data_IF_417602350700
#
_entry.id   IF_417602350700
#
_cell.length_a   1.000
_cell.length_b   1.000
_cell.length_c   1.000
_cell.angle_alpha   90.00
_cell.angle_beta   90.00
_cell.angle_gamma   90.00
#
_symmetry.space_group_name_H-M   'P 1'
#
loop_
_entity.id
_entity.type
_entity.pdbx_description
1 polymer ?
#
# COMPACT_ATOMS: atom_id res chain seq x y z
N UNK A 1 -59.20 -2.51 56.42
CA UNK A 1 -59.18 -3.27 55.15
C UNK A 1 -58.06 -2.86 54.31
N UNK A 2 -57.06 -2.77 54.07
CA UNK A 2 -56.13 -2.47 53.12
C UNK A 2 -55.43 -3.66 52.35
N UNK A 3 -56.00 -3.72 50.71
CA UNK A 3 -55.23 -3.99 49.86
C UNK A 3 -53.54 -3.64 49.35
N UNK A 4 -52.99 -4.46 48.88
CA UNK A 4 -51.91 -3.90 48.59
C UNK A 4 -52.06 -4.18 47.22
N UNK A 5 -51.48 -2.82 46.08
CA UNK A 5 -50.82 -3.10 44.97
C UNK A 5 -49.79 -3.46 44.76
N UNK A 6 -49.81 -4.24 43.82
CA UNK A 6 -48.72 -5.02 43.22
C UNK A 6 -48.07 -4.32 41.81
N UNK A 7 -46.68 -4.11 41.97
CA UNK A 7 -45.87 -3.12 40.94
C UNK A 7 -45.49 -4.47 39.90
N UNK A 8 -45.86 -4.41 38.88
CA UNK A 8 -44.73 -5.32 38.03
C UNK A 8 -44.23 -4.84 36.83
N UNK A 9 -42.92 -5.05 37.25
CA UNK A 9 -41.79 -4.68 36.14
C UNK A 9 -41.25 -5.00 35.09
N UNK A 10 -41.82 -4.17 34.02
CA UNK A 10 -41.52 -5.06 32.57
C UNK A 10 -40.16 -4.77 32.43
N UNK A 11 -38.98 -6.05 32.21
CA UNK A 11 -37.66 -5.45 31.77
C UNK A 11 -37.91 -5.59 30.03
N UNK A 12 -37.16 -4.62 29.72
CA UNK A 12 -37.01 -4.54 27.94
C UNK A 12 -35.58 -5.15 28.06
N UNK A 13 -35.58 -6.03 27.32
CA UNK A 13 -33.96 -6.58 26.59
C UNK A 13 -34.03 -5.77 25.41
N UNK A 14 -32.65 -4.78 25.53
CA UNK A 14 -32.26 -4.28 24.66
C UNK A 14 -31.19 -5.36 24.02
N UNK A 15 -31.31 -6.28 22.87
CA UNK A 15 -30.17 -6.68 21.92
C UNK A 15 -29.34 -6.12 21.02
N UNK A 16 -28.29 -5.69 22.41
CA UNK A 16 -26.71 -5.01 21.72
C UNK A 16 -26.30 -6.08 20.41
N UNK A 17 -26.20 -5.54 19.31
CA UNK A 17 -25.03 -6.08 18.13
C UNK A 17 -23.77 -5.81 18.53
N UNK A 18 -23.30 -6.90 19.32
CA UNK A 18 -22.04 -6.36 19.23
C UNK A 18 -21.28 -6.55 17.93
N UNK A 19 -20.77 -5.66 17.32
CA UNK A 19 -19.54 -5.65 16.06
C UNK A 19 -19.01 -5.94 16.49
N UNK A 20 -18.29 -7.26 16.28
CA UNK A 20 -16.34 -7.87 16.47
C UNK A 20 -15.69 -6.58 16.20
N UNK A 21 -14.91 -6.24 16.72
CA UNK A 21 -13.72 -5.12 16.83
C UNK A 21 -12.77 -6.25 16.49
N UNK A 22 -12.66 -5.88 15.16
CA UNK A 22 -11.48 -7.01 14.62
C UNK A 22 -10.08 -6.01 14.58
N UNK A 23 -9.40 -6.29 15.58
CA UNK A 23 -8.13 -5.46 15.70
C UNK A 23 -7.79 -4.77 14.75
N UNK A 24 -8.63 -3.31 14.99
CA UNK A 24 -8.42 -2.26 13.51
C UNK A 24 -7.21 -1.70 13.46
N UNK A 25 -6.26 -1.99 14.23
CA UNK A 25 -4.49 -1.45 13.82
C UNK A 25 -3.80 -2.47 12.43
N UNK A 26 -4.51 -3.63 12.14
CA UNK A 26 -3.83 -4.16 10.88
C UNK A 26 -4.42 -3.69 9.84
N UNK A 27 -3.53 -4.34 9.05
CA UNK A 27 -3.61 -4.15 7.00
C UNK A 27 -4.71 -4.77 6.87
N UNK A 28 -5.60 -4.70 5.86
CA UNK A 28 -6.93 -5.30 5.72
C UNK A 28 -6.16 -6.75 5.02
N UNK A 29 -5.37 -6.26 3.56
CA UNK A 29 -4.41 -6.96 2.88
C UNK A 29 -3.14 -6.59 2.84
N UNK A 30 -1.88 -7.22 2.40
CA UNK A 30 -0.66 -6.97 2.57
C UNK A 30 -0.06 -5.97 0.98
N UNK A 31 -0.54 -6.34 0.33
CA UNK A 31 -0.16 -6.77 -1.05
C UNK A 31 -0.70 -5.06 -1.70
N UNK A 32 -1.87 -5.08 -1.95
CA UNK A 32 -2.94 -4.06 -2.69
C UNK A 32 -3.46 -3.07 -1.57
N UNK A 33 -4.19 -3.61 -0.30
CA UNK A 33 -4.56 -2.67 0.63
C UNK A 33 -3.70 -1.89 1.83
N UNK A 34 -2.78 -1.60 1.70
CA UNK A 34 -1.66 -1.68 2.56
C UNK A 34 -1.73 -0.06 3.47
N UNK A 35 -2.98 0.05 3.46
CA UNK A 35 -3.00 1.33 4.59
C UNK A 35 -4.24 0.66 5.59
N UNK A 36 -3.35 0.67 7.23
CA UNK A 36 -5.00 0.38 7.57
C UNK A 36 -5.94 0.99 7.74
N UNK A 37 -6.94 0.15 8.11
CA UNK A 37 -8.44 1.02 8.30
C UNK A 37 -8.57 2.02 9.40
N UNK A 38 -8.19 2.02 10.56
CA UNK A 38 -7.62 2.94 11.70
C UNK A 38 -6.44 4.56 11.46
N UNK A 39 -5.86 4.26 10.43
CA UNK A 39 -4.98 5.25 10.06
C UNK A 39 -5.63 6.18 8.95
N UNK A 40 -6.91 5.69 8.85
CA UNK A 40 -7.74 6.11 7.88
C UNK A 40 -8.67 7.35 8.76
N UNK A 41 -9.30 6.52 9.78
CA UNK A 41 -10.07 7.14 10.09
C UNK A 41 -9.71 7.97 11.03
N UNK A 42 -8.43 7.95 11.66
CA UNK A 42 -7.31 8.44 12.60
C UNK A 42 -6.73 9.87 12.01
N UNK A 43 -6.73 9.43 11.01
CA UNK A 43 -5.86 10.55 10.16
C UNK A 43 -4.76 10.57 10.38
N UNK A 44 -3.69 9.75 10.98
CA UNK A 44 -3.07 9.45 11.21
C UNK A 44 -1.59 8.81 10.19
N UNK A 45 -2.28 8.35 9.01
CA UNK A 45 -1.39 7.97 7.86
C UNK A 45 -0.27 8.79 7.43
N UNK A 46 0.89 8.31 6.95
CA UNK A 46 1.93 9.22 6.57
C UNK A 46 1.44 9.65 5.36
N UNK A 47 0.18 9.07 4.64
CA UNK A 47 -0.06 9.15 2.97
C UNK A 47 -1.17 10.38 3.37
N UNK A 48 -1.25 11.65 2.42
CA UNK A 48 -2.16 11.70 1.93
C UNK A 48 -3.87 11.32 1.48
N UNK A 49 -4.38 11.57 2.66
CA UNK A 49 -5.57 11.19 2.60
C UNK A 49 -7.05 12.15 1.72
N UNK A 50 -7.32 11.71 0.59
CA UNK A 50 -8.07 12.81 -0.17
C UNK A 50 -9.91 11.96 0.07
N UNK A 51 -10.55 13.33 0.13
CA UNK A 51 -11.83 12.87 -0.27
C UNK A 51 -12.22 12.79 -1.54
N UNK A 52 -13.20 11.72 -2.04
CA UNK A 52 -14.44 11.17 -1.02
C UNK A 52 -13.72 9.80 -1.28
N UNK A 53 -12.01 9.68 -1.49
CA UNK A 53 -11.67 7.95 -1.67
C UNK A 53 -11.38 7.60 -0.71
N UNK A 54 -10.98 8.27 0.84
CA UNK A 54 -10.39 7.64 2.20
C UNK A 54 -11.73 7.21 2.63
N UNK A 55 -12.88 7.75 2.49
CA UNK A 55 -14.27 7.61 3.37
C UNK A 55 -14.65 6.17 2.25
N UNK A 56 -14.43 6.35 1.03
CA UNK A 56 -14.93 5.06 -0.55
C UNK A 56 -13.96 3.55 0.40
N UNK A 57 -12.44 4.28 0.76
CA UNK A 57 -12.03 3.09 0.77
C UNK A 57 -11.92 2.31 2.34
N UNK A 58 -12.58 2.90 3.39
CA UNK A 58 -13.01 2.26 4.37
C UNK A 58 -14.51 1.55 4.33
N UNK A 59 -15.31 2.15 3.81
CA UNK A 59 -16.53 1.36 3.19
C UNK A 59 -16.30 0.57 2.35
N UNK A 60 -15.89 0.13 1.53
CA UNK A 60 -15.43 -0.82 0.38
C UNK A 60 -14.99 -1.90 0.95
N UNK A 61 -13.77 -1.53 2.25
CA UNK A 61 -13.36 -2.89 2.94
C UNK A 61 -14.12 -3.59 3.99
N UNK A 62 -15.13 -2.31 4.64
CA UNK A 62 -15.68 -3.44 5.67
C UNK A 62 -17.25 -3.53 4.86
N UNK A 63 -17.51 -3.59 3.55
CA UNK A 63 -18.58 -4.08 2.80
C UNK A 63 -18.20 -5.19 2.08
N UNK A 64 -16.76 -5.89 2.22
CA UNK A 64 -16.19 -6.58 1.31
C UNK A 64 -16.26 -6.92 -0.21
N UNK A 65 -16.23 -5.28 -0.80
CA UNK A 65 -15.98 -4.80 -2.03
C UNK A 65 -14.41 -4.34 -2.45
N UNK A 66 -13.29 -5.46 -1.75
CA UNK A 66 -12.07 -5.45 -2.83
C UNK A 66 -11.78 -5.05 -3.82
N UNK A 67 -12.22 -5.14 -4.63
CA UNK A 67 -11.99 -3.96 -5.82
C UNK A 67 -12.13 -2.78 -5.80
N UNK A 68 -13.49 -2.53 -5.03
CA UNK A 68 -13.63 -0.91 -5.31
C UNK A 68 -12.75 -0.46 -3.85
N UNK A 69 -12.40 -1.18 -2.86
CA UNK A 69 -11.19 -0.88 -1.95
C UNK A 69 -9.82 -0.59 -2.79
N UNK A 70 -9.39 -1.12 -3.52
CA UNK A 70 -8.28 -1.34 -4.12
C UNK A 70 -8.32 0.00 -4.99
N UNK A 71 -9.81 -0.04 -5.95
CA UNK A 71 -9.61 1.35 -6.85
C UNK A 71 -9.43 2.45 -5.84
N UNK A 72 -10.15 2.93 -5.10
CA UNK A 72 -10.52 3.87 -3.85
C UNK A 72 -8.64 3.79 -3.11
N UNK A 73 -7.60 2.84 -2.87
CA UNK A 73 -6.69 3.37 -2.89
C UNK A 73 -5.49 3.74 -3.21
N UNK A 74 -5.69 3.53 -4.51
CA UNK A 74 -5.01 4.00 -5.77
C UNK A 74 -5.60 5.75 -5.89
N UNK A 75 -6.59 6.15 -5.68
CA UNK A 75 -7.29 7.41 -5.62
C UNK A 75 -6.88 7.86 -4.61
N UNK A 76 -6.85 7.54 -3.57
CA UNK A 76 -6.87 8.30 -1.67
C UNK A 76 -5.89 9.06 -1.68
N UNK A 77 -4.51 9.41 -2.17
CA UNK A 77 -3.39 10.34 -2.65
C UNK A 77 -3.66 11.54 -3.08
N UNK A 78 -4.71 11.24 -4.22
CA UNK A 78 -5.75 12.30 -4.59
C UNK A 78 -4.48 12.21 -6.35
N UNK A 79 -3.68 11.80 -6.71
CA UNK A 79 -2.82 11.58 -7.87
C UNK A 79 -3.09 10.80 -9.33
N UNK A 80 -4.73 10.19 -8.84
CA UNK A 80 -5.06 9.32 -10.28
C UNK A 80 -6.43 10.11 -10.71
N UNK A 81 -6.89 10.16 -11.50
CA UNK A 81 -8.07 10.77 -12.55
C UNK A 81 -8.59 9.50 -14.41
N UNK A 82 -9.89 9.29 -13.43
CA UNK A 82 -10.57 8.56 -14.28
C UNK A 82 -9.44 7.18 -14.49
N UNK A 83 -8.90 6.48 -13.23
CA UNK A 83 -8.38 5.44 -13.35
C UNK A 83 -6.67 5.74 -14.05
N UNK A 84 -6.31 6.32 -14.40
CA UNK A 84 -4.86 7.12 -14.93
C UNK A 84 -4.29 7.74 -13.72
N UNK A 85 -3.12 7.54 -13.56
CA UNK A 85 -2.38 8.14 -12.72
C UNK A 85 -1.46 9.27 -13.23
N UNK A 86 -1.80 10.61 -13.07
CA UNK A 86 -1.30 11.60 -13.02
C UNK A 86 0.02 12.05 -13.92
N UNK A 87 0.87 10.78 -13.09
CA UNK A 87 2.46 11.16 -13.13
C UNK A 87 2.79 9.98 -14.32
N UNK A 88 2.92 8.92 -14.58
CA UNK A 88 3.17 7.69 -15.36
C UNK A 88 2.13 7.76 -16.61
N UNK A 89 0.65 8.22 -16.16
CA UNK A 89 -0.35 7.95 -17.58
C UNK A 89 -0.18 5.98 -17.76
N UNK A 90 0.33 5.49 -16.61
CA UNK A 90 -0.30 3.77 -16.88
C UNK A 90 -1.97 4.09 -15.80
N UNK A 91 -2.51 3.17 -16.17
CA UNK A 91 -3.57 2.66 -16.00
C UNK A 91 -3.44 1.62 -14.52
N UNK A 92 -4.36 2.10 -13.57
CA UNK A 92 -4.50 1.34 -12.56
C UNK A 92 -4.09 -0.41 -12.90
N UNK A 93 -5.23 -0.73 -13.82
CA UNK A 93 -5.15 -1.88 -14.15
C UNK A 93 -3.53 -2.99 -14.66
N UNK A 94 -2.90 -1.69 -15.50
CA UNK A 94 -1.94 -2.66 -15.72
C UNK A 94 -0.85 -2.46 -14.83
N UNK A 95 -0.85 -1.46 -13.88
CA UNK A 95 -0.16 -1.51 -12.45
C UNK A 95 -0.47 -2.41 -11.95
N UNK A 96 -1.64 -3.46 -11.90
CA UNK A 96 -2.00 -3.73 -10.39
C UNK A 96 -1.59 -5.30 -11.09
N UNK A 97 -1.57 -5.94 -12.94
CA UNK A 97 -1.21 -6.91 -13.43
C UNK A 97 0.28 -6.96 -13.35
N UNK A 98 0.80 -6.10 -13.31
CA UNK A 98 2.28 -6.18 -13.03
C UNK A 98 2.82 -6.54 -11.89
N UNK A 99 2.11 -5.60 -11.25
CA UNK A 99 2.62 -6.08 -9.31
C UNK A 99 2.20 -7.73 -8.98
N UNK A 100 0.83 -7.71 -9.13
CA UNK A 100 0.55 -9.00 -9.15
C UNK A 100 1.18 -10.55 -9.21
N UNK A 101 1.59 -9.82 -11.12
CA UNK A 101 2.98 -10.87 -11.47
C UNK A 101 4.02 -11.04 -10.86
N UNK A 102 4.87 -9.99 -10.32
CA UNK A 102 5.42 -9.87 -9.28
C UNK A 102 5.43 -10.43 -8.44
N UNK A 103 4.46 -10.47 -7.22
CA UNK A 103 3.99 -11.21 -6.20
C UNK A 103 4.34 -12.33 -6.24
N UNK A 104 3.33 -13.09 -7.30
CA UNK A 104 2.93 -14.50 -7.54
C UNK A 104 4.70 -15.11 -7.61
N UNK A 105 5.57 -14.69 -8.21
CA UNK A 105 6.76 -15.29 -8.58
C UNK A 105 7.77 -14.97 -7.08
N UNK A 106 7.58 -13.88 -6.94
CA UNK A 106 8.80 -13.24 -5.59
C UNK A 106 8.60 -13.33 -3.89
N UNK A 107 6.82 -13.27 -4.01
CA UNK A 107 6.21 -13.46 -2.51
C UNK A 107 5.19 -14.56 -2.66
N UNK A 108 5.10 -15.67 -2.98
CA UNK A 108 4.14 -16.36 -3.30
C UNK A 108 3.24 -16.82 -2.04
N UNK A 109 3.64 -16.75 -1.00
CA UNK A 109 3.37 -17.06 0.10
C UNK A 109 2.27 -16.07 0.63
N UNK A 110 2.36 -14.94 0.40
CA UNK A 110 1.63 -13.48 0.86
C UNK A 110 1.18 -12.92 -0.34
N UNK A 111 1.28 -13.61 -1.65
CA UNK A 111 0.19 -13.51 -2.77
C UNK A 111 -0.87 -14.32 -2.54
N UNK A 112 -0.35 -15.80 -1.95
CA UNK A 112 -1.49 -16.80 -1.92
C UNK A 112 -2.55 -16.59 -1.17
N UNK A 113 -1.60 -15.24 0.35
CA UNK A 113 -3.03 -15.38 0.90
C UNK A 113 -3.55 -13.92 0.78
N UNK A 114 -2.92 -13.17 -0.46
CA UNK A 114 -3.84 -11.91 -0.74
C UNK A 114 -5.05 -12.46 -2.02
N UNK A 115 -4.52 -13.67 -2.43
CA UNK A 115 -5.76 -14.33 -3.51
C UNK A 115 -6.54 -14.86 -2.91
N UNK A 116 -6.75 -15.42 -1.08
CA UNK A 116 -7.71 -16.12 -0.48
C UNK A 116 -8.38 -14.76 0.24
N UNK A 117 -8.12 -13.72 0.57
CA UNK A 117 -8.49 -13.06 0.99
C UNK A 117 -9.55 -12.07 0.20
N UNK A 118 -9.24 -12.38 -1.04
CA UNK A 118 -9.85 -11.62 -2.40
C UNK A 118 -11.18 -12.87 -2.74
N UNK A 119 -11.20 -14.32 -2.16
CA UNK A 119 -12.26 -14.79 -2.48
C UNK A 119 -13.52 -14.66 -1.62
N UNK A 120 -13.16 -13.96 -0.72
CA UNK A 120 -14.70 -13.30 -0.41
C UNK A 120 -15.16 -12.30 -0.71
N UNK A 121 -14.54 -11.51 -2.04
CA UNK A 121 -15.25 -10.43 -2.52
C UNK A 121 -16.87 -10.62 -2.62
N UNK A 122 -17.50 -9.22 -2.18
CA UNK A 122 -19.04 -9.33 -2.64
C UNK A 122 -19.49 -9.40 -4.24
N UNK A 123 -20.28 -9.85 -4.33
CA UNK A 123 -21.26 -9.75 -5.38
C UNK A 123 -21.09 -8.17 -6.13
N UNK A 124 -21.55 -7.49 -5.38
CA UNK A 124 -21.78 -6.27 -5.35
C UNK A 124 -20.88 -4.83 -5.51
N UNK A 125 -19.23 -5.37 -6.30
CA UNK A 125 -18.27 -5.01 -6.42
C UNK A 125 -18.33 -4.63 -7.54
N UNK A 126 -18.12 -3.26 -7.71
CA UNK A 126 -18.27 -2.74 -9.26
C UNK A 126 -16.69 -2.99 -10.07
N UNK A 127 -15.49 -3.30 -9.35
CA UNK A 127 -13.80 -3.38 -9.38
C UNK A 127 -13.50 -5.00 -9.39
N UNK A 128 -14.70 -5.63 -9.97
CA UNK A 128 -13.98 -7.16 -9.98
C UNK A 128 -13.20 -7.63 -11.15
N UNK A 129 -12.71 -6.85 -12.12
CA UNK A 129 -11.67 -6.83 -12.89
C UNK A 129 -10.25 -6.43 -12.14
N UNK A 130 -10.45 -5.63 -11.68
CA UNK A 130 -9.05 -5.74 -10.82
C UNK A 130 -8.37 -7.14 -10.43
N UNK A 131 -9.93 -7.49 -8.63
CA UNK A 131 -9.63 -8.74 -8.80
C UNK A 131 -9.46 -10.28 -9.47
N UNK A 132 -9.56 -10.00 -10.77
CA UNK A 132 -9.70 -11.17 -11.46
C UNK A 132 -7.82 -10.68 -11.88
N UNK A 133 -7.99 -10.05 -12.52
CA UNK A 133 -6.42 -9.19 -13.00
C UNK A 133 -5.14 -10.38 -11.86
N UNK A 134 -5.66 -9.99 -10.67
CA UNK A 134 -4.53 -10.17 -9.26
C UNK A 134 -4.37 -11.66 -9.43
N UNK A 135 -6.07 -12.40 -9.39
CA UNK A 135 -5.81 -13.88 -9.54
C UNK A 135 -5.10 -14.95 -10.96
N UNK A 136 -5.48 -13.98 -11.87
CA UNK A 136 -4.89 -14.35 -13.16
C UNK A 136 -3.66 -14.54 -13.35
N UNK A 137 -2.69 -13.69 -12.41
CA UNK A 137 -1.56 -13.45 -13.09
C UNK A 137 -0.22 -14.65 -13.06
N UNK A 138 0.09 -14.44 -13.98
CA UNK A 138 1.18 -15.51 -14.17
C UNK A 138 2.71 -15.12 -13.66
N UNK A 139 3.12 -15.40 -13.24
CA UNK A 139 4.21 -15.75 -12.39
C UNK A 139 5.50 -15.26 -13.63
N UNK A 140 6.20 -14.57 -13.08
CA UNK A 140 7.58 -13.47 -13.99
C UNK A 140 8.38 -14.41 -13.16
N UNK A 141 9.15 -15.50 -13.76
CA UNK A 141 10.12 -16.27 -13.38
C UNK A 141 11.93 -15.83 -13.22
N UNK A 142 12.06 -14.39 -14.27
CA UNK A 142 13.36 -14.03 -14.30
C UNK A 142 13.79 -13.44 -13.31
N UNK A 143 12.36 -12.74 -12.40
CA UNK A 143 12.32 -12.00 -11.19
C UNK A 143 13.19 -13.18 -10.33
N UNK A 144 13.46 -14.53 -9.84
CA UNK A 144 13.19 -15.02 -8.77
C UNK A 144 15.23 -15.02 -8.38
N UNK A 145 16.12 -14.92 -9.14
CA UNK A 145 17.44 -15.53 -9.65
C UNK A 145 18.18 -14.50 -9.16
N UNK A 146 17.88 -13.23 -7.95
CA UNK A 146 19.20 -12.40 -7.60
C UNK A 146 18.97 -11.80 -6.56
N UNK A 147 20.04 -11.97 -5.52
CA UNK A 147 20.02 -11.25 -4.31
C UNK A 147 21.44 -10.42 -4.36
N UNK A 148 21.35 -9.12 -4.30
CA UNK A 148 22.86 -8.30 -4.42
C UNK A 148 22.61 -6.71 -4.59
N UNK A 149 22.88 -5.74 -3.82
CA UNK A 149 22.22 -4.06 -3.82
C UNK A 149 22.32 -3.37 -5.18
N UNK A 150 22.19 -4.15 -6.28
CA UNK A 150 22.41 -3.62 -7.83
C UNK A 150 21.27 -2.53 -7.43
N UNK A 151 21.86 -1.71 -7.72
CA UNK A 151 20.33 -0.27 -8.14
C UNK A 151 19.82 -0.05 -9.68
N UNK A 152 18.65 -0.39 -9.97
CA UNK A 152 17.90 0.23 -11.41
C UNK A 152 17.14 1.52 -11.14
N UNK A 153 17.27 2.30 -11.94
CA UNK A 153 16.93 3.66 -11.76
C UNK A 153 15.87 3.37 -12.96
N UNK A 154 14.72 4.15 -12.99
CA UNK A 154 13.15 4.39 -13.49
C UNK A 154 13.90 4.95 -14.61
N UNK A 155 13.86 4.90 -16.08
CA UNK A 155 14.41 5.94 -16.76
C UNK A 155 13.03 7.04 -17.16
N UNK A 156 11.68 6.90 -16.90
CA UNK A 156 11.06 7.36 -17.55
C UNK A 156 9.47 7.50 -16.64
N UNK A 157 9.44 7.21 -15.27
CA UNK A 157 8.31 6.64 -14.87
C UNK A 157 8.61 7.06 -13.23
N UNK A 158 7.58 7.53 -12.27
CA UNK A 158 7.48 7.63 -10.95
C UNK A 158 8.77 8.40 -10.40
N UNK A 159 8.95 9.58 -10.92
CA UNK A 159 10.20 10.78 -10.88
C UNK A 159 9.38 11.41 -10.10
N UNK A 160 10.76 11.27 -8.92
CA UNK A 160 10.02 12.26 -7.72
C UNK A 160 11.20 13.59 -7.63
N UNK A 161 11.38 14.30 -7.15
CA UNK A 161 11.96 15.56 -7.46
C UNK A 161 13.44 15.19 -6.08
N UNK A 162 14.49 15.60 -6.08
CA UNK A 162 15.29 15.35 -6.05
C UNK A 162 16.02 15.84 -4.59
N UNK A 163 15.18 17.03 -4.43
CA UNK A 163 14.74 18.07 -3.42
C UNK A 163 14.27 17.30 -2.36
N UNK A 164 13.07 16.44 -2.49
CA UNK A 164 12.15 16.21 -2.20
C UNK A 164 12.35 14.75 -1.47
N UNK A 165 12.96 14.19 -2.42
CA UNK A 165 13.97 12.63 -1.65
C UNK A 165 15.59 13.25 -0.88
N UNK A 166 16.02 14.05 -0.63
CA UNK A 166 17.16 14.54 -0.20
C UNK A 166 16.39 14.61 1.19
N UNK A 167 15.33 15.57 1.27
CA UNK A 167 14.36 15.78 2.30
C UNK A 167 13.87 14.65 3.23
N UNK A 168 13.28 13.62 2.82
CA UNK A 168 13.35 12.46 3.09
C UNK A 168 14.13 11.58 3.67
N UNK A 169 15.43 11.18 2.66
CA UNK A 169 16.48 10.81 3.54
C UNK A 169 17.13 11.48 4.64
N UNK A 170 17.18 12.72 4.56
CA UNK A 170 17.55 13.78 5.90
C UNK A 170 16.57 13.33 7.35
N UNK A 171 15.33 13.31 7.13
CA UNK A 171 14.55 13.03 7.94
C UNK A 171 14.62 11.52 8.67
N UNK A 172 14.93 10.77 7.46
CA UNK A 172 15.22 8.88 7.98
C UNK A 172 16.58 9.24 9.37
N UNK A 173 16.94 9.92 8.78
CA UNK A 173 18.01 10.34 9.74
C UNK A 173 18.07 10.34 11.50
N UNK A 174 17.06 11.04 11.90
CA UNK A 174 16.45 11.85 12.91
C UNK A 174 15.10 10.85 13.45
N UNK A 175 14.76 10.13 12.87
CA UNK A 175 13.34 9.11 13.39
C UNK A 175 13.32 8.25 12.52
N UNK A 176 13.45 6.92 13.30
CA UNK A 176 13.79 5.53 13.19
C UNK A 176 12.56 4.68 12.81
N UNK A 177 11.71 3.94 12.48
CA UNK A 177 10.67 3.48 12.96
C UNK A 177 10.67 1.94 12.03
N UNK A 178 10.11 0.55 12.72
CA UNK A 178 9.93 -0.43 12.45
C UNK A 178 9.53 -0.49 10.96
N UNK A 179 10.80 -1.08 10.35
CA UNK A 179 10.27 -1.20 8.57
C UNK A 179 9.90 -3.03 8.56
N UNK A 180 9.98 -3.77 9.76
CA UNK A 180 9.25 -5.12 9.55
C UNK A 180 8.31 -5.14 9.13
N UNK A 181 7.64 -4.16 9.99
CA UNK A 181 5.67 -3.80 9.56
C UNK A 181 5.65 -2.91 9.02
N UNK A 182 6.55 -2.10 8.14
CA UNK A 182 5.54 -1.24 7.13
C UNK A 182 6.41 -1.28 5.44
N UNK A 183 5.23 -1.08 4.55
CA UNK A 183 5.65 -1.02 3.39
C UNK A 183 6.23 0.40 2.82
N UNK A 184 5.55 1.18 3.62
CA UNK A 184 6.07 2.42 3.64
C UNK A 184 6.93 3.08 4.39
N UNK A 185 8.40 3.12 4.29
CA UNK A 185 8.68 3.63 5.30
C UNK A 185 9.21 4.70 5.58
N UNK A 186 8.95 5.38 4.85
CA UNK A 186 9.52 7.35 5.18
C UNK A 186 8.19 7.98 3.69
N UNK A 187 8.42 9.39 3.81
CA UNK A 187 7.55 9.68 3.14
C UNK A 187 7.95 11.26 3.28
N UNK A 188 8.05 12.33 2.22
CA UNK A 188 8.51 13.79 1.92
C UNK A 188 8.01 14.32 0.69
N UNK A 189 6.90 15.32 0.56
CA UNK A 189 6.73 15.90 -0.52
C UNK A 189 6.47 15.25 -1.35
N UNK A 190 6.50 14.82 -2.96
CA UNK A 190 6.82 13.78 -3.64
C UNK A 190 7.39 12.54 -3.72
N UNK A 191 8.24 12.36 -2.45
CA UNK A 191 9.13 11.25 -2.91
C UNK A 191 8.48 10.51 -1.41
N UNK A 192 8.66 8.81 -2.02
CA UNK A 192 8.48 7.97 -1.27
C UNK A 192 9.86 7.21 -1.14
N UNK A 193 9.82 6.37 -0.16
CA UNK A 193 11.07 5.37 0.28
C UNK A 193 9.75 4.23 0.68
N UNK A 194 9.49 3.20 -0.10
CA UNK A 194 8.62 1.81 0.61
C UNK A 194 9.53 0.88 0.28
N UNK A 195 9.11 -0.35 1.34
CA UNK A 195 10.20 -1.54 1.11
C UNK A 195 8.96 -2.33 0.76
N UNK A 196 9.98 -3.82 0.20
CA UNK A 196 8.94 -4.89 0.04
C UNK A 196 8.06 -5.30 0.18
N UNK A 197 6.95 -6.35 0.36
CA UNK A 197 5.36 -6.10 1.00
C UNK A 197 5.85 -6.55 2.58
N UNK A 198 4.90 -6.38 3.19
CA UNK A 198 4.96 -6.50 4.65
C UNK A 198 5.61 -7.86 5.00
N UNK A 199 6.93 -7.76 6.25
CA UNK A 199 6.99 -9.12 6.51
C UNK A 199 7.52 -9.71 5.17
N UNK A 200 7.83 -9.67 4.25
CA UNK A 200 8.64 -10.25 2.82
C UNK A 200 10.03 -9.67 3.02
N UNK A 201 10.32 -9.17 3.34
CA UNK A 201 11.85 -8.86 3.69
C UNK A 201 12.01 -8.55 5.36
N UNK A 202 12.19 -9.87 6.20
CA UNK A 202 12.86 -9.61 7.25
C UNK A 202 14.17 -9.00 7.58
N UNK A 203 15.25 -9.20 6.38
CA UNK A 203 16.34 -8.86 6.37
C UNK A 203 16.48 -7.35 6.08
N UNK A 204 15.59 -6.52 5.72
CA UNK A 204 15.84 -5.07 5.54
C UNK A 204 15.75 -4.40 6.69
N UNK A 205 16.60 -3.75 7.06
CA UNK A 205 16.59 -3.23 8.18
C UNK A 205 16.20 -1.56 8.11
N UNK A 206 16.26 -0.75 8.98
CA UNK A 206 15.85 0.37 8.55
C UNK A 206 17.08 1.32 8.64
N UNK A 207 18.26 0.91 8.67
CA UNK A 207 19.54 1.67 8.16
C UNK A 207 19.62 0.69 6.72
N UNK A 208 19.23 -0.47 6.44
CA UNK A 208 19.64 -0.76 5.11
C UNK A 208 18.39 -0.31 4.40
N UNK A 209 17.26 -0.24 4.53
CA UNK A 209 16.23 0.96 3.67
C UNK A 209 17.17 2.24 3.41
N UNK A 210 17.65 2.95 4.39
CA UNK A 210 17.84 4.47 4.77
C UNK A 210 19.26 4.22 3.34
N UNK A 211 20.20 3.00 3.85
CA UNK A 211 21.63 3.20 2.87
C UNK A 211 21.47 3.16 1.58
N UNK A 212 20.10 2.28 1.07
CA UNK A 212 19.78 1.90 -0.43
C UNK A 212 18.72 3.14 -0.85
N UNK A 213 18.52 3.93 0.00
CA UNK A 213 17.47 5.10 -0.40
C UNK A 213 19.11 6.16 -0.74
N UNK A 214 19.77 6.15 0.28
CA UNK A 214 21.18 7.27 -0.35
C UNK A 214 21.51 6.54 -1.67
N UNK A 215 22.04 5.45 -1.66
CA UNK A 215 22.17 4.94 -3.43
C UNK A 215 21.66 4.76 -4.51
N UNK A 216 20.29 4.64 -4.34
CA UNK A 216 19.51 5.55 -4.98
C UNK A 216 19.53 6.64 -5.41
N UNK A 217 19.39 7.91 -4.95
CA UNK A 217 19.39 9.04 -4.41
C UNK A 217 20.82 9.61 -5.54
N UNK A 218 21.68 8.79 -5.20
CA UNK A 218 22.65 9.46 -6.15
C UNK A 218 23.24 8.80 -7.33
N UNK A 219 22.82 7.04 -8.02
CA UNK A 219 22.62 7.13 -8.84
C UNK A 219 21.79 6.96 -9.49
N UNK A 220 20.69 7.33 -9.65
CA UNK A 220 19.36 7.84 -10.15
C UNK A 220 19.07 9.13 -10.44
N UNK A 221 19.34 9.80 -9.95
CA UNK A 221 19.93 11.30 -9.86
C UNK A 221 20.03 11.54 -11.54
N UNK A 222 18.75 11.64 -12.39
CA UNK A 222 18.89 12.75 -13.70
C UNK A 222 18.21 13.94 -13.88
N UNK A 223 18.62 14.96 -14.92
CA UNK A 223 17.89 16.09 -15.15
C UNK A 223 16.79 16.27 -16.19
N UNK A 224 16.08 16.56 -15.97
CA UNK A 224 14.92 16.67 -17.17
C UNK A 224 14.46 18.04 -17.19
N UNK A 225 14.83 18.53 -18.43
CA UNK A 225 14.31 20.23 -18.55
C UNK A 225 15.08 20.79 -17.39
N UNK A 226 14.67 21.77 -16.42
CA UNK A 226 14.84 23.10 -15.72
C UNK A 226 15.09 21.43 -13.90
N UNK A 227 15.05 20.58 -14.20
CA UNK A 227 14.67 19.85 -13.05
C UNK A 227 15.58 18.38 -12.87
N UNK A 228 15.56 18.37 -11.31
CA UNK A 228 16.40 17.15 -10.78
C UNK A 228 15.46 15.97 -10.64
N UNK A 229 15.67 15.00 -11.24
CA UNK A 229 14.43 13.87 -10.62
C UNK A 229 15.26 12.91 -9.66
N UNK A 230 14.54 11.56 -9.47
CA UNK A 230 15.04 10.30 -8.79
C UNK A 230 13.78 9.31 -8.49
N UNK A 231 14.26 8.19 -8.88
CA UNK A 231 13.27 7.12 -9.56
C UNK A 231 14.01 6.11 -9.37
N UNK A 232 14.11 5.21 -8.60
CA UNK A 232 15.03 3.49 -8.58
C UNK A 232 14.53 2.69 -7.80
N UNK A 233 14.84 1.73 -7.90
CA UNK A 233 14.64 0.54 -6.79
C UNK A 233 15.97 -0.45 -6.62
N UNK A 234 16.25 -1.10 -5.56
CA UNK A 234 16.94 -2.50 -5.52
C UNK A 234 16.36 -3.25 -4.87
N UNK A 235 16.58 -4.59 -5.04
CA UNK A 235 17.54 -4.69 -6.06
C UNK A 235 17.19 -4.72 -7.58
N UNK A 236 18.30 -4.63 -8.61
CA UNK A 236 17.39 -3.93 -9.91
C UNK A 236 16.44 -4.99 -10.75
N UNK A 237 15.93 -6.91 -9.96
CA UNK A 237 14.80 -7.11 -10.73
C UNK A 237 13.77 -6.64 -10.24
N UNK A 238 12.81 -7.05 -11.31
CA UNK A 238 11.25 -6.95 -11.00
C UNK A 238 10.78 -7.40 -9.95
N UNK A 239 11.56 -8.13 -8.89
CA UNK A 239 10.47 -8.62 -7.26
C UNK A 239 10.26 -7.60 -6.26
N UNK A 240 9.86 -8.34 -5.38
CA UNK A 240 9.50 -7.17 -3.91
C UNK A 240 10.79 -7.78 -3.02
N UNK A 241 12.25 -8.19 -3.29
CA UNK A 241 12.81 -7.92 -1.78
C UNK A 241 13.50 -6.47 -1.67
N UNK A 242 12.65 -5.07 -1.80
CA UNK A 242 13.05 -4.13 -2.57
C UNK A 242 12.85 -3.00 -1.39
N UNK A 243 13.90 -2.15 -1.90
CA UNK A 243 13.94 -0.40 -1.06
C UNK A 243 13.59 0.06 -2.90
N UNK A 244 12.60 0.73 -2.64
CA UNK A 244 12.98 1.59 -3.68
C UNK A 244 12.36 3.07 -2.93
N UNK A 245 12.79 4.70 -4.44
CA UNK A 245 13.24 5.72 -3.87
C UNK A 245 12.20 5.88 -5.13
N UNK A 246 11.43 6.63 -5.02
CA UNK A 246 10.38 7.54 -6.11
C UNK A 246 8.93 7.74 -5.97
N UNK A 247 8.18 8.76 -6.76
CA UNK A 247 7.20 9.06 -6.55
C UNK A 247 6.13 8.20 -6.47
N UNK A 248 6.26 6.77 -6.69
CA UNK A 248 4.79 5.82 -6.47
C UNK A 248 4.26 5.37 -5.54
N UNK A 249 3.23 5.73 -5.54
CA UNK A 249 2.25 5.45 -4.69
C UNK A 249 1.56 4.18 -4.21
N UNK A 250 1.99 3.35 -5.31
CA UNK A 250 2.00 1.57 -5.33
C UNK A 250 3.36 1.09 -4.55
N UNK A 251 3.17 0.23 -4.46
CA UNK A 251 4.32 -1.06 -3.82
C UNK A 251 5.93 -0.33 -4.36
N UNK A 252 6.84 -1.18 -4.83
CA UNK A 252 8.30 -1.18 -5.27
C UNK A 252 7.89 -1.84 -6.60
N UNK A 253 8.60 -1.10 -7.60
CA UNK A 253 8.33 -1.26 -9.24
C UNK A 253 9.91 -2.15 -9.12
#
# INVERSE_FOLDING_TARGET
>A
MMLPQTLTITLVLSVQHTFALTNSSRLPEQLFLDIPINDVLQNTSMLPLVEPWSSKYVEAIQSQRYGDAIWARFHIEGGVQNGITLDTNDTILDIIKEDAAGYKANAPVQYTEAVAFYANTSSDDNHSDLIKAIVDAAPDEDLAKRATFKINCDANHNLAFQSDCQQLIRNMLRSKINIGDTRLAAIHGGCRLRVGPYRSAPDVTYNTAHAVAILIEEKCARRIGCCQFVSGSSPKNGGHRKVCLSSKRSGCR
#
